data_IF_360400758697
#
_entry.id   IF_360400758697
#
_cell.length_a   1.000
_cell.length_b   1.000
_cell.length_c   1.000
_cell.angle_alpha   90.00
_cell.angle_beta   90.00
_cell.angle_gamma   90.00
#
_symmetry.space_group_name_H-M   'P 1'
#
loop_
_entity.id
_entity.type
_entity.pdbx_description
1 polymer ?
#
# COMPACT_ATOMS: atom_id res chain seq x y z
N UNK A 1 21.25 -20.51 3.92
CA UNK A 1 20.48 -19.46 4.10
C UNK A 1 20.75 -18.34 3.28
N UNK A 2 19.93 -17.69 2.31
CA UNK A 2 20.59 -16.44 1.73
C UNK A 2 20.48 -15.34 2.55
N UNK A 3 21.01 -14.41 2.78
CA UNK A 3 20.90 -13.10 3.61
C UNK A 3 19.87 -12.21 2.40
N UNK A 4 18.83 -12.18 2.91
CA UNK A 4 17.96 -11.45 2.06
C UNK A 4 18.42 -10.14 1.43
N UNK A 5 18.96 -9.67 0.35
CA UNK A 5 19.07 -8.26 -0.15
C UNK A 5 18.82 -7.00 0.56
N UNK A 6 19.37 -6.54 1.40
CA UNK A 6 19.06 -4.94 2.26
C UNK A 6 17.81 -4.58 1.57
N UNK A 7 17.07 -3.96 2.27
CA UNK A 7 15.95 -2.93 1.59
C UNK A 7 16.13 -1.71 1.91
N UNK A 8 17.02 -1.34 0.95
CA UNK A 8 17.53 0.10 0.81
C UNK A 8 16.77 1.20 0.56
N UNK A 9 15.38 0.85 0.00
CA UNK A 9 14.64 1.95 -0.12
C UNK A 9 13.22 2.10 0.82
N UNK A 10 13.51 1.20 1.63
CA UNK A 10 12.09 0.86 2.34
C UNK A 10 11.72 2.04 4.07
N UNK A 11 12.85 2.74 3.98
CA UNK A 11 12.63 3.79 4.94
C UNK A 11 12.07 4.71 3.86
N UNK A 12 12.46 5.29 3.11
CA UNK A 12 12.31 6.34 2.03
C UNK A 12 10.54 6.11 1.52
N UNK A 13 10.39 4.76 1.34
CA UNK A 13 8.99 4.41 0.83
C UNK A 13 8.09 4.75 2.20
N UNK A 14 8.34 4.50 3.21
CA UNK A 14 7.26 4.18 4.76
C UNK A 14 7.03 6.08 4.75
N UNK A 15 8.25 7.06 4.59
CA UNK A 15 8.09 8.09 5.17
C UNK A 15 7.30 8.71 4.03
N UNK A 16 6.89 8.66 2.92
CA UNK A 16 6.39 9.34 2.57
C UNK A 16 4.83 8.53 2.01
N UNK A 17 4.74 7.73 2.31
CA UNK A 17 3.31 7.02 2.67
C UNK A 17 2.83 7.84 3.80
N UNK A 18 3.75 7.69 4.96
CA UNK A 18 3.02 8.05 6.18
C UNK A 18 3.03 9.83 5.74
N UNK A 19 3.50 10.62 5.22
CA UNK A 19 3.58 11.92 4.94
C UNK A 19 2.26 11.93 3.94
N UNK A 20 1.38 11.36 3.02
CA UNK A 20 0.48 11.33 2.29
C UNK A 20 -0.77 10.80 3.67
N UNK A 21 -0.29 10.26 4.61
CA UNK A 21 -0.99 9.72 5.53
C UNK A 21 -1.43 11.13 6.52
N UNK A 22 -0.37 11.46 7.03
CA UNK A 22 -0.22 12.57 7.63
C UNK A 22 -1.25 13.71 7.06
N UNK A 23 -1.10 13.88 5.69
CA UNK A 23 -1.74 15.21 5.08
C UNK A 23 -3.67 14.99 4.90
N UNK A 24 -3.87 13.61 4.95
CA UNK A 24 -5.02 13.23 5.11
C UNK A 24 -5.71 13.20 6.39
N UNK A 25 -4.90 12.94 7.11
CA UNK A 25 -5.74 13.14 8.62
C UNK A 25 -5.65 14.92 9.40
N UNK A 26 -4.54 15.71 8.52
CA UNK A 26 -4.42 17.28 8.94
C UNK A 26 -5.86 18.36 8.24
N UNK A 27 -6.89 17.27 7.62
CA UNK A 27 -7.99 18.13 6.74
C UNK A 27 -8.31 18.98 5.99
N UNK A 28 -7.26 18.25 4.88
CA UNK A 28 -8.08 18.18 3.21
C UNK A 28 -8.36 17.22 2.31
N UNK A 29 -9.55 17.32 2.01
CA UNK A 29 -9.45 16.82 0.62
C UNK A 29 -8.90 17.22 -0.59
N UNK A 30 -8.50 18.42 -0.48
CA UNK A 30 -7.49 19.30 -1.04
C UNK A 30 -6.26 19.29 -0.59
N UNK A 31 -4.97 18.64 -0.69
CA UNK A 31 -3.70 18.53 -0.90
C UNK A 31 -2.92 19.77 -1.97
N UNK A 32 -1.65 20.62 -1.51
CA UNK A 32 -0.46 21.47 -2.30
C UNK A 32 0.67 20.43 -2.78
N UNK A 33 0.70 20.13 -3.12
CA UNK A 33 2.51 19.40 -3.52
C UNK A 33 2.69 20.39 -4.74
N UNK A 34 3.63 21.03 -4.42
CA UNK A 34 5.20 21.85 -5.60
C UNK A 34 3.90 22.39 -6.18
N UNK A 35 3.15 23.36 -5.63
CA UNK A 35 1.99 24.16 -6.32
C UNK A 35 0.87 23.32 -7.23
N UNK A 36 0.73 22.60 -7.18
CA UNK A 36 -0.44 21.56 -7.59
C UNK A 36 -1.39 21.22 -6.54
N UNK A 37 -2.69 21.37 -7.08
CA UNK A 37 -4.12 21.22 -5.61
C UNK A 37 -4.46 19.92 -6.21
N UNK A 38 -4.24 19.32 -5.35
CA UNK A 38 -4.65 17.68 -5.64
C UNK A 38 -6.14 17.45 -4.78
N UNK A 39 -7.03 16.82 -5.76
CA UNK A 39 -8.48 16.63 -4.46
C UNK A 39 -8.05 14.99 -3.98
N UNK A 40 -7.63 14.50 -2.89
CA UNK A 40 -7.53 13.04 -2.85
C UNK A 40 -8.52 12.47 -2.33
N UNK A 41 -8.71 11.64 -3.27
CA UNK A 41 -10.14 10.26 -2.97
C UNK A 41 -10.26 9.76 -1.93
N UNK A 42 -11.11 9.19 -1.33
CA UNK A 42 -11.42 8.83 0.13
C UNK A 42 -11.12 7.81 0.24
N UNK A 43 -10.37 7.32 1.56
CA UNK A 43 -9.90 6.27 1.82
C UNK A 43 -10.62 5.33 2.92
N UNK A 44 -10.17 4.31 2.63
CA UNK A 44 -11.58 2.97 3.35
C UNK A 44 -10.42 3.49 4.75
N UNK A 45 -11.33 3.05 5.66
CA UNK A 45 -11.05 2.54 7.11
C UNK A 45 -11.66 0.90 7.61
N UNK A 46 -10.61 0.35 8.35
CA UNK A 46 -11.30 -0.91 8.47
C UNK A 46 -11.60 -1.12 9.70
N UNK A 47 -13.01 -1.51 10.33
CA UNK A 47 -13.21 -1.72 11.70
C UNK A 47 -12.44 -3.11 12.16
N UNK A 48 -12.40 -4.05 11.58
CA UNK A 48 -12.49 -5.85 11.81
C UNK A 48 -11.01 -6.37 10.69
N UNK A 49 -10.79 -7.83 11.34
CA UNK A 49 -10.18 -7.95 9.86
C UNK A 49 -10.79 -8.73 9.06
N UNK A 50 -12.03 -8.74 8.89
CA UNK A 50 -13.27 -9.80 8.26
C UNK A 50 -13.58 -8.72 7.40
N UNK A 51 -13.61 -7.19 7.59
CA UNK A 51 -13.84 -6.27 6.72
C UNK A 51 -12.53 -6.51 5.97
N UNK A 52 -11.33 -6.22 6.46
CA UNK A 52 -10.22 -6.41 5.29
C UNK A 52 -9.74 -7.44 4.54
N UNK A 53 -10.35 -8.66 5.22
CA UNK A 53 -10.71 -9.90 4.35
C UNK A 53 -11.29 -9.88 3.14
N UNK A 54 -12.67 -8.97 3.22
CA UNK A 54 -13.56 -9.08 2.11
C UNK A 54 -12.76 -7.87 1.10
N UNK A 55 -12.42 -6.57 1.80
CA UNK A 55 -12.16 -5.86 1.02
C UNK A 55 -10.64 -6.42 0.03
N UNK A 56 -9.47 -7.32 0.46
CA UNK A 56 -8.52 -7.78 -0.29
C UNK A 56 -9.10 -8.60 -1.36
N UNK A 57 -10.05 -9.48 -1.02
CA UNK A 57 -10.95 -10.57 -2.08
C UNK A 57 -11.67 -9.55 -3.21
N UNK A 58 -12.22 -8.68 -2.97
CA UNK A 58 -12.79 -7.47 -3.70
C UNK A 58 -11.50 -7.12 -4.67
N UNK A 59 -10.44 -6.55 -4.04
CA UNK A 59 -9.44 -6.38 -4.77
C UNK A 59 -8.65 -6.89 -6.09
N UNK A 60 -8.59 -8.04 -5.44
CA UNK A 60 -7.79 -9.32 -6.11
C UNK A 60 -8.89 -9.71 -7.37
N UNK A 61 -10.05 -9.60 -7.16
CA UNK A 61 -10.79 -9.90 -8.29
C UNK A 61 -11.56 -8.69 -9.04
N UNK A 62 -11.06 -7.70 -9.05
CA UNK A 62 -10.94 -6.65 -10.42
C UNK A 62 -11.25 -6.87 -11.67
N UNK A 63 -11.35 -6.93 -12.26
CA UNK A 63 -11.03 -7.54 -13.75
C UNK A 63 -9.71 -6.51 -14.32
N UNK A 64 -9.52 -5.42 -14.29
CA UNK A 64 -8.18 -4.56 -14.23
C UNK A 64 -7.00 -4.90 -13.53
N UNK A 65 -7.04 -5.36 -12.45
CA UNK A 65 -6.30 -5.92 -11.81
C UNK A 65 -5.69 -7.00 -12.46
N UNK A 66 -6.55 -8.53 -12.80
CA UNK A 66 -6.58 -9.69 -13.22
C UNK A 66 -6.31 -9.10 -14.82
N UNK A 67 -6.50 -7.98 -15.51
CA UNK A 67 -5.94 -7.92 -16.76
C UNK A 67 -4.55 -7.46 -16.51
N UNK A 68 -4.04 -6.88 -15.67
CA UNK A 68 -2.72 -5.99 -14.95
C UNK A 68 -1.63 -7.06 -15.10
N UNK A 69 -2.17 -7.78 -14.17
CA UNK A 69 -1.35 -8.93 -13.26
C UNK A 69 -1.74 -10.55 -13.06
N UNK A 70 -2.17 -10.71 -13.93
CA UNK A 70 -2.82 -12.04 -13.93
C UNK A 70 -4.09 -12.50 -12.98
N UNK A 71 -4.66 -13.46 -13.23
CA UNK A 71 -5.81 -14.19 -11.66
C UNK A 71 -4.67 -14.59 -11.02
N UNK A 72 -5.16 -13.82 -9.31
CA UNK A 72 -4.31 -14.13 -8.20
C UNK A 72 -5.10 -15.13 -7.46
N UNK A 73 -4.27 -15.83 -6.75
CA UNK A 73 -4.55 -16.94 -5.61
C UNK A 73 -5.27 -15.78 -4.69
N UNK A 74 -5.94 -16.23 -3.51
CA UNK A 74 -6.74 -15.94 -2.30
C UNK A 74 -5.04 -15.53 -1.77
N UNK A 75 -5.59 -14.53 -1.13
CA UNK A 75 -4.75 -14.11 0.35
C UNK A 75 -5.48 -14.46 1.58
N UNK A 76 -4.99 -14.72 2.64
CA UNK A 76 -5.57 -15.02 4.09
C UNK A 76 -4.79 -13.24 4.90
N UNK A 77 -6.02 -12.92 5.92
CA UNK A 77 -6.06 -12.00 6.30
C UNK A 77 -6.21 -12.09 7.89
N UNK A 78 -5.35 -12.09 8.80
CA UNK A 78 -4.72 -12.07 10.35
C UNK A 78 -4.40 -11.36 11.21
N UNK A 79 -4.42 -10.86 12.23
CA UNK A 79 -4.01 -10.58 13.39
C UNK A 79 -2.97 -10.54 13.52
N UNK A 80 -1.60 -9.96 13.94
CA UNK A 80 -0.19 -9.48 14.52
C UNK A 80 -0.10 -9.13 15.56
N UNK A 81 1.24 -10.25 16.42
CA UNK A 81 1.71 -9.72 17.56
C UNK A 81 2.88 -8.82 17.01
N UNK A 82 2.93 -7.26 18.09
CA UNK A 82 4.04 -6.58 17.90
C UNK A 82 3.75 -5.77 17.20
N UNK A 83 5.20 -4.23 17.32
CA UNK A 83 5.09 -3.31 17.04
C UNK A 83 5.03 -2.95 15.01
N UNK A 84 4.97 -3.69 14.33
CA UNK A 84 4.60 -3.40 12.93
C UNK A 84 3.22 -3.16 12.58
N UNK A 85 3.08 -2.51 11.58
CA UNK A 85 1.69 -1.97 11.05
C UNK A 85 1.32 -3.33 10.78
N UNK A 86 1.28 -3.34 9.59
CA UNK A 86 1.46 -4.96 8.80
C UNK A 86 2.56 -5.42 8.03
N UNK A 87 2.26 -6.93 7.74
CA UNK A 87 3.23 -7.59 6.27
C UNK A 87 3.24 -8.40 5.92
N UNK A 88 3.30 -8.49 4.61
CA UNK A 88 2.52 -9.89 4.06
C UNK A 88 3.66 -11.15 4.09
N UNK A 89 3.06 -12.17 3.82
CA UNK A 89 3.66 -13.35 4.62
C UNK A 89 4.02 -14.32 3.00
N UNK A 90 5.03 -14.15 2.17
CA UNK A 90 4.65 -15.11 1.30
C UNK A 90 4.49 -16.67 0.70
N UNK A 91 5.22 -17.41 1.83
CA UNK A 91 5.05 -18.44 2.31
C UNK A 91 3.77 -19.22 2.69
N UNK A 92 2.63 -18.36 3.25
CA UNK A 92 1.22 -18.40 3.36
C UNK A 92 0.29 -17.73 2.50
N UNK A 93 0.91 -16.77 1.92
CA UNK A 93 -0.01 -16.18 1.20
C UNK A 93 -1.36 -15.53 2.16
N UNK A 94 -0.57 -14.47 2.97
CA UNK A 94 -0.81 -13.83 4.44
C UNK A 94 -0.96 -12.51 4.92
N UNK A 95 -1.81 -12.03 4.82
CA UNK A 95 -1.81 -10.31 4.88
C UNK A 95 -1.80 -10.47 6.77
N UNK A 96 -0.86 -9.97 7.65
CA UNK A 96 -0.64 -9.62 9.10
C UNK A 96 -0.56 -8.48 9.45
N UNK A 97 -1.77 -8.21 10.22
CA UNK A 97 -2.29 -7.36 10.07
C UNK A 97 -2.76 -6.81 11.98
N UNK A 98 -1.40 -5.91 12.42
CA UNK A 98 -1.66 -5.20 13.63
C UNK A 98 -3.12 -4.79 14.29
N UNK A 99 -3.99 -4.60 15.20
CA UNK A 99 -5.55 -3.92 15.26
C UNK A 99 -5.39 -3.44 16.34
N UNK A 100 -4.80 -3.97 17.07
CA UNK A 100 -4.23 -3.39 18.88
C UNK A 100 -3.77 -1.84 18.57
N UNK A 101 -4.37 -0.49 19.39
CA UNK A 101 -3.49 0.62 19.51
C UNK A 101 -4.51 1.00 18.27
N UNK A 102 -3.70 2.31 17.82
CA UNK A 102 -4.97 3.36 16.81
C UNK A 102 -4.87 2.35 15.24
N UNK A 103 -5.78 2.95 14.93
CA UNK A 103 -6.22 2.18 13.74
C UNK A 103 -5.33 2.37 12.61
N UNK A 104 -3.95 3.07 12.79
CA UNK A 104 -3.09 3.43 11.59
C UNK A 104 -3.19 2.42 10.64
N UNK A 105 -2.93 1.03 11.19
CA UNK A 105 -2.66 -0.46 10.24
C UNK A 105 -3.88 -1.19 9.72
N UNK A 106 -4.67 -0.28 9.99
CA UNK A 106 -6.41 -0.69 9.51
C UNK A 106 -6.57 0.24 8.68
N UNK A 107 -6.17 1.03 6.99
CA UNK A 107 -6.10 1.82 6.44
C UNK A 107 -6.24 1.45 5.14
N UNK A 108 -6.68 1.94 4.30
CA UNK A 108 -6.58 1.14 2.78
C UNK A 108 -4.99 0.88 2.14
N UNK A 109 -4.64 2.31 2.21
CA UNK A 109 -2.95 2.62 1.29
C UNK A 109 -2.24 1.15 2.38
N UNK A 110 -2.18 1.32 3.45
CA UNK A 110 -1.40 -0.10 4.48
C UNK A 110 -1.92 -1.35 3.61
N UNK A 111 -3.36 -1.37 3.89
CA UNK A 111 -3.40 -2.82 3.17
C UNK A 111 -3.39 -2.95 1.58
N UNK A 112 -3.30 -1.85 0.84
CA UNK A 112 -2.69 -1.83 -0.62
C UNK A 112 -1.04 -2.11 -0.73
N UNK A 113 -0.30 -1.18 0.22
CA UNK A 113 0.80 -1.61 0.56
C UNK A 113 1.24 -2.93 0.58
N UNK A 114 0.06 -4.04 1.44
CA UNK A 114 0.64 -5.41 1.55
C UNK A 114 0.42 -6.22 0.58
N UNK A 115 -0.85 -6.39 -0.34
CA UNK A 115 -1.21 -6.32 -1.66
C UNK A 115 -0.30 -6.04 -2.51
N UNK A 116 1.12 -5.47 -2.87
CA UNK A 116 1.62 -4.74 -3.69
C UNK A 116 3.00 -5.64 -3.46
N UNK A 117 3.24 -5.96 -1.96
CA UNK A 117 4.43 -7.28 -2.00
C UNK A 117 3.36 -8.48 -2.56
N UNK A 118 2.34 -8.89 -2.39
CA UNK A 118 1.98 -10.17 -3.18
C UNK A 118 2.21 -10.05 -5.14
N UNK A 119 1.96 -8.95 -5.17
CA UNK A 119 2.19 -8.66 -7.23
C UNK A 119 3.50 -8.46 -7.45
N UNK A 120 4.00 -7.52 -6.44
CA UNK A 120 5.43 -7.32 -7.09
C UNK A 120 6.15 -8.65 -7.44
N UNK A 121 7.31 -8.81 -7.94
CA UNK A 121 8.56 -9.86 -8.05
C UNK A 121 9.37 -8.65 -7.53
N UNK A 122 10.26 -10.71 -6.86
CA UNK A 122 11.10 -9.97 -5.64
C UNK A 122 10.30 -10.09 -4.23
N UNK A 123 11.82 -9.22 -3.18
CA UNK A 123 11.23 -9.25 -1.66
C UNK A 123 11.18 -7.62 -1.24
N UNK A 124 11.03 -6.68 -0.96
CA UNK A 124 11.43 -5.18 -0.12
C UNK A 124 10.73 -4.65 -1.26
N UNK A 125 11.37 -3.12 -0.64
CA UNK A 125 10.60 -1.97 -1.98
C UNK A 125 11.09 -1.82 -2.74
N UNK A 126 11.46 -1.96 -3.78
CA UNK A 126 12.15 -1.57 -4.99
C UNK A 126 11.52 -1.49 -6.18
N UNK A 127 12.07 -0.50 -7.03
CA UNK A 127 11.62 0.08 -8.45
C UNK A 127 9.92 -1.23 -8.84
N UNK A 128 10.34 -2.37 -8.75
CA UNK A 128 8.85 -2.62 -9.14
C UNK A 128 8.20 -2.54 -8.26
N UNK A 129 8.12 -2.67 -6.59
CA UNK A 129 7.53 -2.84 -5.59
C UNK A 129 6.43 -1.35 -5.92
N UNK A 130 7.40 -0.28 -6.14
CA UNK A 130 7.03 1.17 -5.79
C UNK A 130 5.84 1.12 -7.38
N UNK A 131 6.18 0.69 -8.54
CA UNK A 131 5.56 1.16 -9.81
C UNK A 131 4.15 -0.10 -9.14
N UNK A 132 4.07 -1.57 -8.60
CA UNK A 132 3.27 -1.83 -8.60
C UNK A 132 1.96 -1.57 -7.63
N UNK A 133 2.53 -0.46 -6.22
CA UNK A 133 1.75 -0.25 -5.42
C UNK A 133 1.10 1.33 -5.81
N UNK A 134 1.86 1.99 -6.66
CA UNK A 134 1.41 3.74 -7.38
C UNK A 134 0.06 2.89 -8.67
N UNK A 135 0.24 1.36 -9.10
CA UNK A 135 -0.62 1.21 -10.17
C UNK A 135 -1.87 0.84 -9.37
N UNK A 136 -1.85 0.29 -8.23
CA UNK A 136 -2.68 -0.65 -7.32
C UNK A 136 -3.35 0.80 -6.54
N UNK A 137 -3.10 1.51 -6.47
CA UNK A 137 -3.32 2.82 -5.84
C UNK A 137 -4.12 3.75 -6.97
N UNK A 138 -3.99 3.64 -7.99
CA UNK A 138 -4.25 4.48 -9.13
C UNK A 138 -5.76 3.63 -9.55
N UNK A 139 -5.91 2.20 -9.50
CA UNK A 139 -6.86 1.48 -9.78
C UNK A 139 -8.16 1.49 -8.89
N UNK A 140 -7.80 1.32 -7.39
CA UNK A 140 -8.41 0.94 -6.31
C UNK A 140 -8.93 2.32 -5.47
N UNK A 141 -8.25 3.18 -5.27
CA UNK A 141 -8.36 4.58 -4.86
C UNK A 141 -8.25 5.04 -5.73
N UNK A 142 -7.76 5.77 -6.35
CA UNK A 142 -7.61 6.90 -7.69
C UNK A 142 -6.71 7.48 -8.56
N UNK A 143 -7.16 7.96 -9.27
CA UNK A 143 -5.65 9.14 -10.06
C UNK A 143 -4.89 9.94 -9.10
N UNK A 144 -5.65 10.83 -8.15
CA UNK A 144 -5.64 12.05 -7.74
C UNK A 144 -4.62 11.53 -6.71
N UNK A 145 -4.88 10.64 -5.71
CA UNK A 145 -3.76 9.65 -4.93
C UNK A 145 -2.66 9.16 -5.26
N UNK A 146 -3.01 8.48 -6.13
CA UNK A 146 -1.79 8.03 -7.21
C UNK A 146 -1.01 8.83 -7.67
N UNK A 147 -0.81 9.92 -8.17
CA UNK A 147 -0.13 10.85 -8.59
C UNK A 147 0.14 11.68 -7.48
N UNK A 148 -0.43 12.22 -6.33
CA UNK A 148 0.30 12.50 -4.53
C UNK A 148 1.12 11.78 -4.68
N UNK A 149 1.04 10.18 -4.42
CA UNK A 149 1.70 9.44 -3.91
C UNK A 149 3.46 9.19 -4.81
N UNK A 150 2.95 9.13 -6.10
CA UNK A 150 4.32 9.16 -6.91
C UNK A 150 5.39 10.65 -6.71
N UNK A 151 4.39 12.14 -6.56
CA UNK A 151 5.22 13.34 -6.03
C UNK A 151 6.23 12.71 -5.01
N UNK A 152 5.97 12.47 -3.66
CA UNK A 152 6.06 12.15 -2.73
C UNK A 152 7.21 11.18 -2.65
N UNK A 153 7.00 10.34 -3.82
CA UNK A 153 7.97 9.42 -3.84
C UNK A 153 9.65 10.25 -4.34
N UNK A 154 9.31 10.71 -5.72
CA UNK A 154 10.38 11.28 -5.78
C UNK A 154 10.85 12.77 -5.55
N UNK A 155 10.11 13.11 -4.17
CA UNK A 155 10.61 14.03 -3.15
C UNK A 155 11.67 13.05 -2.32
N UNK A 156 11.16 12.24 -1.82
CA UNK A 156 11.83 11.35 -0.89
C UNK A 156 13.18 10.56 -1.80
N UNK A 157 13.29 10.57 -2.81
CA UNK A 157 14.28 10.10 -4.01
C UNK A 157 13.80 8.61 -3.70
N UNK A 158 12.59 7.87 -4.13
CA UNK A 158 12.44 6.65 -4.12
C UNK A 158 12.46 6.35 -5.32
N UNK A 159 13.67 5.64 -6.11
CA UNK A 159 13.20 4.38 -7.11
C UNK A 159 12.14 4.14 -7.55
N UNK A 160 11.44 5.02 -8.56
CA UNK A 160 9.98 4.16 -9.29
C UNK A 160 10.65 3.35 -10.32
N UNK A 161 9.69 1.99 -10.59
CA UNK A 161 9.51 1.43 -11.49
C UNK A 161 9.04 2.36 -12.80
N UNK A 162 9.07 1.72 -14.13
CA UNK A 162 8.71 2.21 -15.60
C UNK A 162 7.51 1.10 -15.76
#
# INVERSE_FOLDING_TARGET
>A
MRAGTRDHQKSKVYAAESQLQWLRDNGCDTVELHGVTFQLEPEARFGDLDSIARYVDRVLAMPQLAARFGRQEPIRVRHRKGHKLAHYEHGTRTIAIHTDGDRFAMRELVVLHEIAHSLAPGRGHGPHFTATLLELVDMVIGPQTALALRMLYAEAGVAMGA
#
